data_IF_696181776498
#
_entry.id   IF_696181776498
#
_cell.length_a   1.000
_cell.length_b   1.000
_cell.length_c   1.000
_cell.angle_alpha   90.00
_cell.angle_beta   90.00
_cell.angle_gamma   90.00
#
_symmetry.space_group_name_H-M   'P 1'
#
loop_
_entity.id
_entity.type
_entity.pdbx_description
1 polymer ?
#
# COMPACT_ATOMS: atom_id res chain seq x y z
N UNK A 1 -48.97 29.56 -66.27
CA UNK A 1 -47.94 28.76 -65.21
C UNK A 1 -47.80 28.98 -64.12
N UNK A 2 -47.96 28.20 -63.54
CA UNK A 2 -47.80 27.94 -62.23
C UNK A 2 -46.32 28.20 -61.06
N UNK A 3 -46.39 28.44 -60.27
CA UNK A 3 -44.82 28.38 -59.79
C UNK A 3 -45.10 27.14 -59.16
N UNK A 4 -43.45 26.50 -58.78
CA UNK A 4 -43.71 25.38 -57.90
C UNK A 4 -43.23 25.27 -56.69
N UNK A 5 -43.40 25.73 -55.60
CA UNK A 5 -43.27 25.87 -54.30
C UNK A 5 -42.15 24.92 -54.06
N UNK A 6 -40.96 25.27 -53.69
CA UNK A 6 -39.59 23.66 -53.24
C UNK A 6 -40.06 24.37 -51.74
N UNK A 7 -40.53 23.02 -51.37
CA UNK A 7 -40.67 21.67 -50.29
C UNK A 7 -39.60 22.01 -49.45
N UNK A 8 -38.69 23.05 -48.99
CA UNK A 8 -37.53 22.44 -48.27
C UNK A 8 -37.23 21.20 -47.32
N UNK A 9 -36.79 20.53 -47.68
CA UNK A 9 -36.83 19.13 -46.26
C UNK A 9 -35.92 19.60 -45.64
N UNK A 10 -36.32 19.62 -43.59
CA UNK A 10 -35.64 20.16 -42.83
C UNK A 10 -34.99 18.65 -42.40
N UNK A 11 -34.04 18.31 -42.26
CA UNK A 11 -32.82 17.36 -41.93
C UNK A 11 -33.25 17.29 -40.52
N UNK A 12 -33.79 16.37 -39.71
CA UNK A 12 -33.76 16.31 -38.03
C UNK A 12 -32.36 16.59 -37.78
N UNK A 13 -31.73 17.43 -36.52
CA UNK A 13 -30.53 17.47 -36.36
C UNK A 13 -30.50 16.19 -35.28
N UNK A 14 -30.11 15.31 -35.85
CA UNK A 14 -29.91 13.89 -35.06
C UNK A 14 -28.74 14.53 -33.45
N UNK A 15 -29.33 14.99 -32.55
CA UNK A 15 -28.46 15.23 -31.22
C UNK A 15 -28.16 14.12 -30.37
N UNK A 16 -26.91 13.75 -30.47
CA UNK A 16 -26.11 11.91 -29.57
C UNK A 16 -26.59 13.00 -28.27
N UNK A 17 -26.95 11.82 -27.66
CA UNK A 17 -27.41 12.07 -26.16
C UNK A 17 -25.77 11.65 -25.59
N UNK A 18 -25.93 12.91 -24.49
CA UNK A 18 -25.04 13.27 -23.92
C UNK A 18 -24.73 11.78 -22.71
N UNK A 19 -23.89 10.77 -22.98
CA UNK A 19 -23.31 9.75 -22.28
C UNK A 19 -23.36 10.74 -20.74
N UNK A 20 -24.13 9.94 -19.81
CA UNK A 20 -23.46 10.25 -18.34
C UNK A 20 -22.11 9.61 -18.47
N UNK A 21 -20.84 10.74 -18.00
CA UNK A 21 -19.53 10.34 -17.94
C UNK A 21 -19.37 9.57 -16.42
N UNK A 22 -20.06 7.88 -16.52
CA UNK A 22 -19.91 6.96 -15.88
C UNK A 22 -18.72 6.93 -14.99
N UNK A 23 -18.75 6.97 -13.72
CA UNK A 23 -17.90 7.44 -12.64
C UNK A 23 -16.15 6.02 -12.88
N UNK A 24 -16.05 5.74 -14.08
CA UNK A 24 -14.45 5.68 -13.88
C UNK A 24 -13.79 6.43 -14.61
N UNK A 25 -13.43 7.82 -14.00
CA UNK A 25 -12.70 9.18 -14.73
C UNK A 25 -11.75 8.86 -14.23
N UNK A 26 -10.23 9.68 -14.59
CA UNK A 26 -8.81 9.23 -14.85
C UNK A 26 -8.07 8.77 -13.34
N UNK A 27 -8.24 7.66 -13.29
CA UNK A 27 -7.12 7.02 -12.07
C UNK A 27 -6.02 7.13 -12.46
N UNK A 28 -5.62 8.39 -12.73
CA UNK A 28 -4.31 9.22 -13.51
C UNK A 28 -3.69 8.95 -12.14
N UNK A 29 -2.28 8.92 -11.90
CA UNK A 29 -1.66 8.86 -10.73
C UNK A 29 -0.18 10.04 -10.77
N UNK A 30 -1.00 11.29 -10.63
CA UNK A 30 0.11 12.42 -10.04
C UNK A 30 -0.89 13.54 -9.54
N UNK A 31 -2.01 14.27 -10.19
CA UNK A 31 -2.93 15.19 -10.11
C UNK A 31 -4.35 15.11 -10.36
N UNK A 32 -5.04 14.81 -9.07
CA UNK A 32 -6.56 14.81 -8.63
C UNK A 32 -6.89 14.67 -7.41
N UNK A 33 -8.22 14.75 -6.91
CA UNK A 33 -8.84 14.79 -6.30
C UNK A 33 -8.24 13.30 -4.81
N UNK A 34 -8.11 12.49 -5.90
CA UNK A 34 -8.09 10.90 -5.82
C UNK A 34 -6.78 10.57 -5.68
N UNK A 35 -6.14 10.99 -4.24
CA UNK A 35 -4.88 11.19 -3.77
C UNK A 35 -5.10 10.53 -2.45
N UNK A 36 -3.70 9.77 -2.24
CA UNK A 36 -4.06 9.04 -0.51
C UNK A 36 -3.22 10.17 0.13
N UNK A 37 -3.93 10.26 1.25
CA UNK A 37 -3.69 11.09 2.48
C UNK A 37 -2.54 10.80 2.97
N UNK A 38 -1.31 11.38 3.64
CA UNK A 38 -0.46 10.45 3.71
C UNK A 38 0.16 11.18 4.92
N UNK A 39 -0.38 12.14 4.83
CA UNK A 39 0.76 13.30 6.06
C UNK A 39 0.94 12.58 7.73
N UNK A 40 0.02 11.75 8.14
CA UNK A 40 -0.41 11.21 9.28
C UNK A 40 0.53 9.66 9.55
N UNK A 41 0.99 8.62 8.21
CA UNK A 41 1.45 7.45 7.88
C UNK A 41 2.51 7.64 8.78
N UNK A 42 2.73 7.12 9.57
CA UNK A 42 4.03 6.70 10.71
C UNK A 42 5.23 5.77 10.01
N UNK A 43 4.86 5.38 8.53
CA UNK A 43 6.24 4.60 7.97
C UNK A 43 5.70 3.50 7.04
N UNK A 44 6.74 3.21 6.29
CA UNK A 44 6.79 1.92 5.26
C UNK A 44 6.70 0.46 6.53
N UNK A 45 5.37 -0.58 6.38
CA UNK A 45 5.79 -1.44 7.32
C UNK A 45 6.54 -2.73 6.14
N UNK A 46 7.77 -2.52 5.99
CA UNK A 46 8.42 -3.51 5.68
C UNK A 46 9.64 -4.35 6.41
N UNK A 47 9.73 -5.48 6.16
CA UNK A 47 10.74 -6.29 6.47
C UNK A 47 12.21 -5.41 6.64
N UNK A 48 12.93 -5.45 7.55
CA UNK A 48 14.38 -5.04 7.51
C UNK A 48 15.13 -6.12 6.27
N UNK A 49 16.32 -5.49 5.30
CA UNK A 49 17.28 -6.00 4.24
C UNK A 49 17.41 -7.24 5.14
N UNK A 50 17.08 -8.88 4.46
CA UNK A 50 17.85 -9.38 4.73
C UNK A 50 20.00 -9.86 4.92
N UNK A 51 20.25 -9.41 5.97
CA UNK A 51 21.60 -9.46 6.51
C UNK A 51 21.89 -10.92 6.59
N UNK A 52 23.30 -11.11 6.30
CA UNK A 52 24.25 -12.32 6.67
C UNK A 52 23.67 -13.37 8.08
N UNK A 53 22.85 -12.79 8.97
CA UNK A 53 22.83 -13.13 10.17
C UNK A 53 21.60 -14.08 10.09
N UNK A 54 20.78 -12.87 9.51
CA UNK A 54 19.47 -13.76 9.27
C UNK A 54 19.06 -14.92 8.53
N UNK A 55 19.90 -15.13 7.36
CA UNK A 55 20.07 -15.88 6.14
C UNK A 55 20.79 -17.39 6.46
N UNK A 56 21.69 -17.41 7.28
CA UNK A 56 22.28 -18.22 8.11
C UNK A 56 21.97 -18.15 9.85
N UNK A 57 21.52 -17.83 10.24
CA UNK A 57 20.79 -18.14 11.57
C UNK A 57 19.21 -16.99 12.08
N UNK A 58 19.49 -16.82 13.02
CA UNK A 58 18.25 -15.56 13.87
C UNK A 58 18.64 -14.75 14.03
N UNK A 59 17.67 -13.76 14.33
CA UNK A 59 17.70 -12.50 14.45
C UNK A 59 16.85 -12.33 15.99
N UNK A 60 17.30 -12.06 16.81
CA UNK A 60 16.27 -11.53 18.32
C UNK A 60 16.45 -10.16 18.09
N UNK A 61 14.65 -9.52 18.11
CA UNK A 61 14.76 -8.32 18.55
C UNK A 61 13.65 -8.19 19.76
N UNK A 62 13.76 -6.99 20.43
CA UNK A 62 12.71 -6.71 21.17
C UNK A 62 10.98 -5.51 21.15
N UNK A 63 9.92 -6.50 21.25
CA UNK A 63 8.91 -5.49 20.62
C UNK A 63 8.88 -4.34 21.82
N UNK A 64 9.32 -3.03 21.07
CA UNK A 64 9.46 -1.95 22.01
C UNK A 64 8.14 -1.11 22.13
N UNK A 65 7.00 -0.68 21.22
CA UNK A 65 5.86 -0.23 21.12
C UNK A 65 5.24 -1.02 20.27
N UNK A 66 3.71 -1.46 20.33
CA UNK A 66 2.70 -0.96 19.22
C UNK A 66 1.93 -0.08 19.11
N UNK A 67 2.51 0.58 17.96
CA UNK A 67 1.77 1.73 17.14
C UNK A 67 0.18 1.67 16.40
N UNK A 68 -0.60 2.36 16.29
CA UNK A 68 -1.50 2.54 15.36
C UNK A 68 -0.87 3.91 13.88
N UNK A 69 -1.50 3.42 13.46
CA UNK A 69 -0.90 3.93 11.22
C UNK A 69 -2.36 3.98 11.08
N UNK A 70 -2.55 5.71 11.03
CA UNK A 70 -3.82 6.04 10.05
C UNK A 70 -4.12 5.64 8.78
N UNK A 71 -4.97 4.77 8.15
CA UNK A 71 -5.20 4.09 7.33
C UNK A 71 -4.79 2.88 7.10
N UNK A 72 -4.28 2.25 8.00
CA UNK A 72 -4.51 0.89 8.18
C UNK A 72 -5.29 0.47 9.04
N UNK A 73 -5.86 -1.46 8.56
CA UNK A 73 -6.63 -1.87 9.71
C UNK A 73 -5.80 -2.14 10.70
N UNK A 74 -4.68 -2.92 10.52
CA UNK A 74 -3.64 -3.38 11.45
C UNK A 74 -3.14 -2.33 11.96
N UNK A 75 -2.11 -2.90 13.36
CA UNK A 75 -1.15 -1.87 14.17
C UNK A 75 0.32 -2.08 13.60
N UNK A 76 1.34 -1.43 13.90
CA UNK A 76 2.33 -1.85 13.29
C UNK A 76 3.34 -1.83 14.82
N UNK A 77 4.13 -2.76 14.96
CA UNK A 77 5.32 -2.83 16.18
C UNK A 77 6.55 -2.30 15.23
N UNK A 78 6.69 -1.84 16.40
CA UNK A 78 8.53 -0.75 16.58
C UNK A 78 9.21 -2.07 17.03
N UNK A 79 10.20 -2.75 16.46
CA UNK A 79 10.82 -3.78 17.13
C UNK A 79 12.52 -3.34 17.09
N UNK A 80 13.49 -3.38 18.12
CA UNK A 80 14.52 -3.04 18.68
C UNK A 80 15.43 -4.01 17.79
N UNK A 81 16.10 -4.04 16.77
CA UNK A 81 16.90 -4.95 17.22
C UNK A 81 18.83 -4.69 17.12
N UNK A 82 19.59 -5.23 17.63
CA UNK A 82 20.73 -5.12 18.01
C UNK A 82 21.76 -5.33 16.40
N UNK A 83 22.27 -4.33 16.17
CA UNK A 83 22.83 -4.98 14.60
C UNK A 83 24.30 -5.37 14.91
N UNK A 84 24.28 -6.54 14.36
CA UNK A 84 25.27 -7.70 14.09
C UNK A 84 27.30 -6.94 14.44
N UNK A 85 27.08 -6.47 13.25
CA UNK A 85 28.71 -6.02 13.47
C UNK A 85 29.21 -4.23 14.54
N UNK A 86 27.98 -3.37 14.53
CA UNK A 86 28.57 -1.97 15.25
C UNK A 86 27.93 -2.44 16.41
N UNK A 87 27.78 -1.11 17.17
CA UNK A 87 27.25 -1.21 18.45
C UNK A 87 26.15 -0.24 18.57
N UNK A 88 24.89 -0.33 17.59
CA UNK A 88 23.69 0.23 17.39
C UNK A 88 22.70 -0.63 17.72
N UNK A 89 21.46 0.21 17.58
CA UNK A 89 20.46 -0.47 18.03
C UNK A 89 19.52 0.18 16.62
N UNK A 90 18.78 -1.08 16.05
CA UNK A 90 18.02 -0.79 14.77
C UNK A 90 16.62 -0.72 14.93
N UNK A 91 15.91 0.22 14.58
CA UNK A 91 14.40 0.37 15.22
C UNK A 91 13.92 0.00 13.41
N UNK A 92 12.88 -0.35 13.64
CA UNK A 92 12.11 -1.31 12.63
C UNK A 92 10.66 -1.37 12.53
N UNK A 93 9.68 -0.99 12.07
CA UNK A 93 8.56 -1.21 11.84
C UNK A 93 8.01 -2.18 11.16
N UNK A 94 7.16 -2.86 11.99
CA UNK A 94 6.56 -4.62 11.17
C UNK A 94 5.57 -4.02 11.23
N UNK A 95 4.49 -5.35 11.09
CA UNK A 95 2.89 -5.57 10.88
C UNK A 95 3.02 -6.50 12.19
N UNK A 96 2.01 -5.87 13.21
CA UNK A 96 1.90 -6.84 14.51
C UNK A 96 1.02 -8.18 14.20
N UNK A 97 1.69 -9.11 14.36
CA UNK A 97 1.26 -10.57 14.16
C UNK A 97 -0.27 -10.39 15.41
N UNK A 98 -1.17 -10.68 15.63
CA UNK A 98 -2.63 -11.28 16.31
C UNK A 98 -2.00 -11.60 17.74
N UNK A 99 -0.79 -12.54 17.79
CA UNK A 99 -0.28 -12.65 19.57
C UNK A 99 1.24 -12.03 20.00
N UNK A 100 1.21 -10.65 18.94
CA UNK A 100 2.18 -9.88 19.17
C UNK A 100 2.01 -8.70 20.24
N UNK A 101 2.54 -8.60 21.35
CA UNK A 101 2.37 -8.14 23.13
C UNK A 101 3.71 -7.29 22.57
N UNK A 102 3.81 -6.34 23.92
CA UNK A 102 4.88 -5.52 24.18
C UNK A 102 5.97 -6.79 25.14
N UNK A 103 7.65 -6.01 24.68
CA UNK A 103 8.51 -6.73 25.09
C UNK A 103 8.09 -8.55 24.87
N UNK A 104 7.31 -8.84 23.54
CA UNK A 104 7.83 -10.00 23.06
C UNK A 104 8.85 -9.92 22.52
N UNK A 105 9.73 -11.34 22.58
CA UNK A 105 10.82 -11.62 21.29
C UNK A 105 10.57 -12.01 19.66
N UNK A 106 10.76 -10.91 19.10
CA UNK A 106 10.92 -11.39 17.68
C UNK A 106 11.85 -12.06 17.22
N UNK A 107 12.10 -13.13 16.73
CA UNK A 107 12.82 -13.84 15.66
C UNK A 107 12.12 -13.41 14.40
N UNK A 108 13.42 -13.34 13.64
CA UNK A 108 13.74 -13.35 12.46
C UNK A 108 14.18 -14.76 11.78
N UNK A 109 14.17 -15.35 11.07
CA UNK A 109 14.99 -16.23 10.26
C UNK A 109 14.86 -16.91 8.89
N UNK A 110 15.34 -17.45 7.80
CA UNK A 110 15.17 -18.17 7.61
C UNK A 110 14.54 -19.35 7.70
N UNK A 111 14.02 -20.15 6.89
CA UNK A 111 12.79 -21.32 7.13
C UNK A 111 13.95 -22.56 6.52
N UNK A 112 14.40 -23.50 7.19
CA UNK A 112 15.41 -24.31 6.22
C UNK A 112 14.39 -24.82 4.86
N UNK A 113 15.64 -24.98 4.16
CA UNK A 113 14.79 -25.48 2.86
C UNK A 113 14.60 -27.21 3.21
N UNK A 114 13.21 -27.27 3.38
CA UNK A 114 12.98 -28.67 3.63
C UNK A 114 13.76 -30.00 3.18
N UNK A 115 14.66 -30.88 3.50
CA UNK A 115 14.99 -31.89 3.05
C UNK A 115 13.62 -32.99 2.43
N UNK A 116 13.56 -32.71 0.77
CA UNK A 116 12.54 -33.61 0.88
C UNK A 116 13.21 -35.35 1.29
N UNK A 117 11.93 -36.48 1.08
CA UNK A 117 12.12 -37.43 1.54
C UNK A 117 13.53 -38.08 0.28
#
# INVERSE_FOLDING_TARGET
MGLASSMGQVRPIFVRPMRPKFRQGPNSPGRGVLKSHTHHRKGPACFRSLDFGERNGYLKGVVTEIIHDPGRGASLARVSFRHTFRYKKQKELFFTAEACKLATLYTAARRPPSLHP
#
